data_IF_234627991585
#
_entry.id   IF_234627991585
#
_cell.length_a   1.000
_cell.length_b   1.000
_cell.length_c   1.000
_cell.angle_alpha   90.00
_cell.angle_beta   90.00
_cell.angle_gamma   90.00
#
_symmetry.space_group_name_H-M   'P 1'
#
loop_
_entity.id
_entity.type
_entity.pdbx_description
1 polymer ?
#
# COMPACT_ATOMS: atom_id res chain seq x y z
N UNK A 1 11.14 -6.35 -4.44
CA UNK A 1 11.91 -5.96 -3.02
C UNK A 1 12.44 -6.82 -2.15
N UNK A 2 12.21 -7.66 -1.63
CA UNK A 2 13.23 -8.40 -0.09
C UNK A 2 13.85 -9.37 -1.19
N UNK A 3 13.99 -10.07 -2.48
CA UNK A 3 14.53 -11.03 -3.18
C UNK A 3 16.05 -10.14 -3.48
N UNK A 4 15.61 -8.49 -4.07
CA UNK A 4 16.64 -7.72 -4.39
C UNK A 4 17.62 -7.08 -3.37
N UNK A 5 17.32 -7.61 -2.12
CA UNK A 5 18.45 -7.68 -0.58
C UNK A 5 19.04 -8.89 -0.53
N UNK A 6 18.89 -10.21 -1.30
CA UNK A 6 18.93 -11.05 -0.94
C UNK A 6 18.85 -11.60 0.33
N UNK A 7 17.64 -10.90 1.21
CA UNK A 7 17.07 -11.59 2.37
C UNK A 7 15.93 -12.20 2.46
N UNK A 8 16.19 -13.95 3.25
CA UNK A 8 15.78 -14.88 2.93
C UNK A 8 14.67 -14.28 4.31
N UNK A 9 13.48 -14.18 4.65
CA UNK A 9 12.45 -13.77 5.44
C UNK A 9 11.92 -15.36 6.40
N UNK A 10 12.03 -15.29 7.48
CA UNK A 10 11.40 -16.20 8.07
C UNK A 10 10.18 -15.55 8.63
N UNK A 11 9.05 -15.95 7.90
CA UNK A 11 7.88 -16.02 8.07
C UNK A 11 7.36 -16.45 9.47
N UNK A 12 7.06 -15.65 10.34
CA UNK A 12 6.24 -16.15 11.88
C UNK A 12 4.90 -16.11 12.09
N UNK A 13 4.22 -14.92 10.98
CA UNK A 13 2.72 -15.03 11.28
C UNK A 13 2.03 -14.51 9.68
N UNK A 14 1.22 -15.31 9.50
CA UNK A 14 0.46 -14.76 8.17
C UNK A 14 -1.08 -14.29 8.90
N UNK A 15 -1.63 -12.90 8.19
CA UNK A 15 -2.32 -12.28 8.64
C UNK A 15 -3.39 -11.79 6.90
N UNK A 16 -4.41 -11.99 6.97
CA UNK A 16 -5.22 -10.92 5.42
C UNK A 16 -5.87 -9.36 6.14
N UNK A 17 -5.28 -9.36 7.51
CA UNK A 17 -5.96 -7.79 7.99
C UNK A 17 -4.43 -7.09 8.06
N UNK A 18 -4.41 -5.99 7.41
CA UNK A 18 -3.06 -5.38 6.98
C UNK A 18 -2.74 -4.56 8.79
N UNK A 19 -3.55 -4.08 9.52
CA UNK A 19 -4.11 -3.66 10.83
C UNK A 19 -3.50 -4.37 11.52
N UNK A 20 -3.33 -5.58 11.64
CA UNK A 20 -3.14 -6.64 12.50
C UNK A 20 -1.65 -6.91 12.48
N UNK A 21 -1.46 -7.40 11.62
CA UNK A 21 0.38 -7.19 11.31
C UNK A 21 1.17 -5.96 11.73
N UNK A 22 0.78 -4.91 10.98
CA UNK A 22 1.25 -3.54 11.87
C UNK A 22 1.10 -3.21 13.34
N UNK A 23 0.31 -3.70 13.54
CA UNK A 23 -0.14 -3.51 15.37
C UNK A 23 1.11 -4.67 16.74
N UNK A 24 1.39 -5.93 15.65
CA UNK A 24 2.08 -6.88 15.70
C UNK A 24 3.74 -6.55 15.94
N UNK A 25 4.03 -5.87 14.42
CA UNK A 25 5.43 -5.35 14.80
C UNK A 25 5.71 -4.43 15.67
N UNK A 26 4.64 -3.23 15.43
CA UNK A 26 4.91 -2.24 16.48
C UNK A 26 4.65 -3.12 17.85
N UNK A 27 4.30 -3.83 18.26
CA UNK A 27 4.28 -4.40 19.41
C UNK A 27 5.56 -5.01 19.63
N UNK A 28 6.86 -5.91 19.00
CA UNK A 28 8.11 -6.63 18.56
C UNK A 28 8.12 -7.60 18.27
N UNK A 29 6.61 -7.86 17.39
CA UNK A 29 6.73 -9.66 17.21
C UNK A 29 7.46 -9.77 16.14
N UNK A 30 7.61 -8.41 15.46
CA UNK A 30 9.13 -8.59 14.25
C UNK A 30 8.66 -7.32 12.79
N UNK A 31 9.24 -7.75 12.08
CA UNK A 31 9.08 -6.51 10.91
C UNK A 31 7.90 -6.14 9.98
N UNK A 32 7.09 -5.58 10.15
CA UNK A 32 6.33 -5.40 8.64
C UNK A 32 6.41 -4.35 7.55
N UNK A 33 5.66 -5.35 6.36
CA UNK A 33 6.03 -3.43 5.36
C UNK A 33 4.25 -3.62 4.82
N UNK A 34 4.11 -2.57 5.30
CA UNK A 34 2.84 -1.97 5.12
C UNK A 34 2.51 -0.31 4.31
N UNK A 35 1.70 -0.06 3.59
CA UNK A 35 1.69 1.33 2.96
C UNK A 35 1.67 1.92 3.96
N UNK A 36 2.44 3.74 3.87
CA UNK A 36 1.86 4.65 4.90
C UNK A 36 0.58 4.83 5.22
N UNK A 37 -0.32 4.65 4.47
CA UNK A 37 -1.44 5.11 4.64
C UNK A 37 -2.31 4.20 6.02
N UNK A 38 -1.70 3.27 6.33
CA UNK A 38 -2.37 2.49 7.36
C UNK A 38 -2.04 2.87 8.70
N UNK A 39 -0.40 3.24 8.60
CA UNK A 39 0.31 4.02 9.67
C UNK A 39 -0.23 5.41 10.24
N UNK A 40 -1.32 5.84 9.43
CA UNK A 40 -2.25 6.93 10.18
C UNK A 40 -3.10 6.60 11.37
N UNK A 41 -3.07 5.58 12.02
CA UNK A 41 -4.35 5.44 13.44
C UNK A 41 -3.06 5.17 14.71
N UNK A 42 -1.72 4.80 13.93
CA UNK A 42 -0.86 4.61 15.17
C UNK A 42 -0.02 5.96 15.83
N UNK A 43 0.26 6.36 16.80
CA UNK A 43 1.13 7.16 17.39
C UNK A 43 2.56 7.40 17.07
N UNK A 44 2.37 8.58 16.13
CA UNK A 44 4.36 8.40 15.75
C UNK A 44 4.87 8.64 16.75
N UNK A 45 6.19 7.53 16.84
CA UNK A 45 7.39 7.86 17.47
C UNK A 45 7.08 6.67 18.35
N UNK A 46 6.33 6.09 18.58
CA UNK A 46 5.94 4.66 19.38
C UNK A 46 6.17 3.61 18.48
N UNK A 47 7.18 3.35 17.40
CA UNK A 47 7.60 2.20 16.34
C UNK A 47 8.87 2.77 15.82
N UNK A 48 10.07 2.16 15.20
CA UNK A 48 10.81 2.31 14.24
C UNK A 48 10.62 2.32 12.78
N UNK A 49 10.47 3.20 11.97
CA UNK A 49 10.29 3.62 10.90
C UNK A 49 11.65 3.28 9.80
N UNK A 50 11.63 2.10 8.88
CA UNK A 50 12.69 2.19 7.80
C UNK A 50 12.60 2.86 6.89
N UNK A 51 12.94 3.69 6.03
CA UNK A 51 12.63 4.36 5.00
C UNK A 51 13.04 3.67 3.65
N UNK A 52 12.13 3.51 2.88
CA UNK A 52 12.13 2.62 1.50
C UNK A 52 12.47 3.60 0.51
N UNK A 53 13.60 3.52 0.02
CA UNK A 53 13.78 3.99 -1.36
C UNK A 53 12.81 4.25 -2.55
N UNK A 54 12.30 5.28 -2.80
CA UNK A 54 11.06 5.43 -3.76
C UNK A 54 11.74 4.72 -5.46
N UNK A 55 12.73 4.20 -5.32
CA UNK A 55 12.86 3.29 -6.48
C UNK A 55 12.27 2.13 -6.55
N UNK A 56 11.84 1.38 -5.12
CA UNK A 56 11.86 0.09 -4.98
C UNK A 56 10.02 0.39 -5.12
N UNK A 57 9.02 1.25 -4.71
CA UNK A 57 8.21 1.42 -4.79
C UNK A 57 7.38 2.24 -5.77
N UNK A 58 6.82 1.31 -6.78
CA UNK A 58 5.92 1.47 -7.81
C UNK A 58 4.01 0.77 -7.04
N UNK A 59 3.92 1.59 -6.83
CA UNK A 59 2.13 1.67 -6.40
C UNK A 59 1.15 1.96 -7.43
N UNK A 60 0.50 1.04 -8.58
CA UNK A 60 -0.14 1.30 -9.25
C UNK A 60 -1.66 1.23 -8.87
N UNK A 61 -2.16 2.02 -8.69
CA UNK A 61 -3.69 2.05 -8.29
C UNK A 61 -4.20 2.15 -9.84
N UNK A 62 -5.61 1.18 -9.76
CA UNK A 62 -6.52 0.60 -10.51
C UNK A 62 -7.47 0.61 -10.19
N UNK A 63 -9.05 1.26 -11.22
CA UNK A 63 -10.09 0.77 -11.18
C UNK A 63 -10.20 -0.59 -11.90
N UNK A 64 -10.68 -1.65 -11.45
CA UNK A 64 -11.22 -2.74 -12.42
C UNK A 64 -13.09 -2.56 -12.29
N UNK A 65 -13.45 -2.97 -13.91
CA UNK A 65 -14.26 -3.10 -13.80
C UNK A 65 -14.71 -4.45 -15.06
N UNK A 66 -16.09 -4.80 -15.00
CA UNK A 66 -16.51 -5.85 -15.83
C UNK A 66 -16.31 -5.49 -17.16
N UNK A 67 -15.74 -5.98 -18.25
CA UNK A 67 -15.68 -5.52 -19.47
C UNK A 67 -16.97 -5.51 -20.45
N UNK A 68 -18.07 -6.30 -19.64
CA UNK A 68 -19.59 -6.31 -20.08
C UNK A 68 -20.26 -5.35 -19.66
N UNK A 69 -19.97 -4.58 -18.79
CA UNK A 69 -20.67 -3.63 -17.94
C UNK A 69 -21.04 -2.36 -18.55
N UNK A 70 -21.67 -1.72 -19.00
CA UNK A 70 -22.15 -0.22 -19.50
C UNK A 70 -21.86 0.82 -18.14
N UNK A 71 -21.34 1.40 -18.45
CA UNK A 71 -20.81 2.38 -17.44
C UNK A 71 -21.83 3.22 -17.40
N UNK A 72 -22.47 3.95 -16.15
CA UNK A 72 -23.17 5.51 -16.77
C UNK A 72 -22.41 6.31 -16.87
N UNK A 73 -23.10 7.64 -17.10
CA UNK A 73 -22.22 8.71 -16.95
C UNK A 73 -21.19 9.48 -15.81
N UNK A 74 -22.05 9.15 -14.30
CA UNK A 74 -21.63 9.30 -13.31
C UNK A 74 -20.19 8.21 -13.20
N UNK A 75 -20.70 7.29 -13.55
CA UNK A 75 -19.23 6.14 -13.05
C UNK A 75 -18.09 6.53 -14.32
N UNK A 76 -18.48 7.13 -15.41
CA UNK A 76 -17.40 7.45 -15.99
C UNK A 76 -16.58 8.89 -15.96
N UNK A 77 -17.64 9.74 -15.09
CA UNK A 77 -16.91 10.95 -14.47
C UNK A 77 -16.04 10.25 -13.59
N UNK A 78 -16.46 9.45 -12.34
CA UNK A 78 -15.83 8.69 -11.39
C UNK A 78 -14.47 8.35 -12.31
N UNK A 79 -14.42 7.54 -13.07
CA UNK A 79 -13.58 7.11 -13.83
C UNK A 79 -12.22 8.31 -13.89
N UNK A 80 -12.64 8.94 -15.02
CA UNK A 80 -11.99 10.42 -15.37
C UNK A 80 -11.50 10.57 -14.31
N UNK A 81 -12.12 11.56 -13.12
CA UNK A 81 -11.40 11.64 -12.10
C UNK A 81 -10.57 11.06 -11.09
N UNK A 82 -10.64 9.83 -10.95
CA UNK A 82 -9.31 9.12 -10.36
C UNK A 82 -8.23 9.07 -11.81
N UNK A 83 -8.32 9.09 -13.19
CA UNK A 83 -7.12 8.61 -14.05
C UNK A 83 -6.54 10.43 -13.93
N UNK A 84 -7.62 11.10 -13.60
CA UNK A 84 -6.77 12.33 -13.72
C UNK A 84 -5.84 12.82 -12.19
N UNK A 85 -6.24 12.01 -10.99
CA UNK A 85 -5.97 12.17 -9.93
C UNK A 85 -4.42 11.49 -9.71
N UNK A 86 -4.78 10.00 -10.59
CA UNK A 86 -3.43 9.26 -10.18
C UNK A 86 -1.95 10.18 -11.60
N UNK A 87 -2.56 10.59 -12.52
CA UNK A 87 -1.78 10.75 -13.52
C UNK A 87 -0.77 12.28 -12.95
N UNK A 88 -1.41 12.85 -11.43
CA UNK A 88 -0.35 14.02 -10.68
C UNK A 88 0.13 13.42 -9.94
N UNK A 89 -0.15 12.13 -9.54
CA UNK A 89 0.58 11.76 -8.72
C UNK A 89 2.14 10.63 -9.33
N UNK A 90 2.27 10.52 -10.48
CA UNK A 90 3.42 10.27 -11.16
C UNK A 90 4.56 11.40 -11.69
N UNK A 91 3.84 12.45 -11.61
CA UNK A 91 4.43 13.91 -12.29
C UNK A 91 5.20 14.42 -11.03
N UNK A 92 5.54 13.82 -9.82
CA UNK A 92 6.67 14.19 -8.38
C UNK A 92 8.01 13.53 -8.85
#
# INVERSE_FOLDING_TARGET
MLNNYKMKPKILLESSNIYTVAALAKNGSGIAVVPESVLSPFEQGAYNLYPISKEFLSLDYFIAYSSNRILSEVEKDFIHGFLNSNKQRHSY
#
